data_IF_432335968632
#
_entry.id   IF_432335968632
#
_cell.length_a   1.000
_cell.length_b   1.000
_cell.length_c   1.000
_cell.angle_alpha   90.00
_cell.angle_beta   90.00
_cell.angle_gamma   90.00
#
_symmetry.space_group_name_H-M   'P 1'
#
loop_
_entity.id
_entity.type
_entity.pdbx_description
1 polymer ?
#
# COMPACT_ATOMS: atom_id res chain seq x y z
N UNK A 1 40.88 45.18 14.60
CA UNK A 1 39.60 44.99 15.50
C UNK A 1 39.47 43.47 15.28
N UNK A 2 39.50 43.08 16.33
CA UNK A 2 39.04 41.40 16.38
C UNK A 2 37.46 41.44 16.92
N UNK A 3 36.53 41.18 15.90
CA UNK A 3 35.35 40.98 15.94
C UNK A 3 35.06 39.74 16.94
N UNK A 4 34.13 40.14 17.68
CA UNK A 4 34.09 39.46 18.84
C UNK A 4 32.55 38.29 18.46
N UNK A 5 33.06 37.26 18.37
CA UNK A 5 31.88 36.35 18.01
C UNK A 5 30.66 36.03 18.78
N UNK A 6 29.87 36.59 18.54
CA UNK A 6 28.11 36.90 19.48
C UNK A 6 27.79 35.46 18.59
N UNK A 7 28.42 34.35 19.74
CA UNK A 7 27.56 33.32 20.02
C UNK A 7 26.09 33.17 20.36
N UNK A 8 25.21 32.14 19.47
CA UNK A 8 23.86 31.83 20.12
C UNK A 8 24.15 31.76 21.42
N UNK A 9 22.12 32.48 21.99
CA UNK A 9 22.13 32.08 23.14
C UNK A 9 21.68 30.62 24.01
N UNK A 10 21.53 30.06 24.68
CA UNK A 10 21.19 28.36 24.91
C UNK A 10 19.67 28.85 25.12
N UNK A 11 18.97 30.04 25.26
CA UNK A 11 18.06 30.29 25.67
C UNK A 11 17.00 30.43 23.88
N UNK A 12 17.61 31.18 23.35
CA UNK A 12 17.63 31.18 21.82
C UNK A 12 17.57 29.72 20.85
N UNK A 13 18.09 28.70 21.32
CA UNK A 13 18.31 27.48 20.95
C UNK A 13 17.24 26.48 21.30
N UNK A 14 17.03 26.76 22.59
CA UNK A 14 15.61 25.73 23.25
C UNK A 14 14.34 26.17 22.71
N UNK A 15 13.77 27.82 22.39
CA UNK A 15 12.81 28.27 21.60
C UNK A 15 13.24 27.59 20.06
N UNK A 16 14.23 27.55 19.55
CA UNK A 16 14.36 26.71 18.65
C UNK A 16 13.62 25.07 18.36
N UNK A 17 14.28 24.45 19.48
CA UNK A 17 13.77 23.02 19.24
C UNK A 17 12.28 23.32 19.79
N UNK A 18 11.91 24.19 20.87
CA UNK A 18 10.34 23.90 21.18
C UNK A 18 9.40 24.07 19.91
N UNK A 19 9.91 25.12 18.88
CA UNK A 19 8.69 25.28 17.85
C UNK A 19 9.10 24.24 16.91
N UNK A 20 10.22 23.50 16.45
CA UNK A 20 10.26 22.54 15.54
C UNK A 20 9.79 21.49 16.10
N UNK A 21 9.65 21.11 17.93
CA UNK A 21 8.85 19.94 17.94
C UNK A 21 7.41 20.08 17.80
N UNK A 22 6.76 21.66 18.08
CA UNK A 22 5.36 21.39 17.31
C UNK A 22 5.39 21.29 16.54
N UNK A 23 6.11 21.79 15.28
CA UNK A 23 5.79 21.46 14.11
C UNK A 23 6.16 20.00 13.40
N UNK A 24 6.51 19.09 13.93
CA UNK A 24 6.92 18.10 13.61
C UNK A 24 5.59 16.84 14.53
N UNK A 25 5.44 17.93 15.51
CA UNK A 25 4.06 17.07 15.96
C UNK A 25 2.70 17.19 14.77
N UNK A 26 2.75 17.83 14.42
CA UNK A 26 1.72 18.38 12.99
C UNK A 26 2.01 17.91 12.28
N UNK A 27 3.07 17.48 11.55
CA UNK A 27 3.51 17.33 10.21
C UNK A 27 3.39 15.83 9.80
N UNK A 28 4.01 15.15 10.68
CA UNK A 28 4.36 13.92 11.04
C UNK A 28 2.88 12.99 10.45
N UNK A 29 1.59 13.41 11.15
CA UNK A 29 0.61 12.46 11.55
C UNK A 29 0.32 13.24 9.46
N UNK A 30 0.20 14.24 9.47
CA UNK A 30 -0.04 14.62 8.05
C UNK A 30 0.48 14.08 6.34
N UNK A 31 1.60 13.56 7.33
CA UNK A 31 2.63 12.91 6.14
C UNK A 31 2.26 11.97 6.07
N UNK A 32 1.71 11.07 7.26
CA UNK A 32 1.84 9.22 7.32
C UNK A 32 0.16 9.22 6.23
N UNK A 33 -1.01 9.99 6.94
CA UNK A 33 -1.96 9.85 5.67
C UNK A 33 -1.95 10.21 4.48
N UNK A 34 -0.89 11.46 4.09
CA UNK A 34 -0.60 11.74 2.77
C UNK A 34 -0.23 10.31 1.95
N UNK A 35 0.37 9.38 2.51
CA UNK A 35 1.30 8.01 2.12
C UNK A 35 -0.01 7.41 1.91
N UNK A 36 -0.99 7.10 3.00
CA UNK A 36 -2.10 6.38 3.21
C UNK A 36 -2.71 6.41 1.89
N UNK A 37 -3.20 7.68 1.77
CA UNK A 37 -3.56 8.01 0.21
C UNK A 37 -3.41 7.36 -1.15
N UNK A 38 -2.03 7.54 -0.96
CA UNK A 38 -1.51 6.94 -2.47
C UNK A 38 -1.27 4.89 -2.44
N UNK A 39 -1.09 4.88 -1.46
CA UNK A 39 -1.07 3.19 -0.93
C UNK A 39 -2.55 2.89 -1.45
N UNK A 40 -3.60 3.85 -1.17
CA UNK A 40 -5.07 3.10 -1.66
C UNK A 40 -5.07 3.06 -3.21
N UNK A 41 -3.86 3.87 -4.00
CA UNK A 41 -3.86 3.34 -5.47
C UNK A 41 -3.34 1.97 -5.76
N UNK A 42 -2.92 1.46 -4.95
CA UNK A 42 -1.85 0.10 -5.05
C UNK A 42 -3.18 -0.60 -4.56
N UNK A 43 -3.78 -0.78 -3.80
CA UNK A 43 -5.12 -1.38 -3.50
C UNK A 43 -6.05 -1.45 -4.57
N UNK A 44 -6.61 -0.52 -5.61
CA UNK A 44 -7.29 -0.15 -6.59
C UNK A 44 -7.03 -0.88 -7.42
N UNK A 45 -5.46 -0.97 -7.71
CA UNK A 45 -4.56 -2.10 -8.85
C UNK A 45 -4.95 -3.35 -8.47
N UNK A 46 -4.71 -3.70 -7.30
CA UNK A 46 -5.34 -4.92 -6.79
C UNK A 46 -6.78 -5.46 -6.78
N UNK A 47 -7.71 -4.34 -6.61
CA UNK A 47 -9.19 -4.62 -6.96
C UNK A 47 -9.77 -4.35 -8.45
N UNK A 48 -9.00 -4.37 -9.34
CA UNK A 48 -9.24 -4.39 -10.75
C UNK A 48 -9.23 -6.00 -11.10
N UNK A 49 -7.70 -6.38 -10.84
CA UNK A 49 -7.33 -7.83 -10.84
C UNK A 49 -8.49 -8.34 -9.97
N UNK A 50 -8.77 -8.55 -9.13
CA UNK A 50 -10.06 -8.86 -8.07
C UNK A 50 -11.19 -9.06 -8.49
N UNK A 51 -11.86 -8.08 -9.66
CA UNK A 51 -13.08 -8.66 -10.54
C UNK A 51 -12.53 -9.24 -11.53
N UNK A 52 -11.51 -9.18 -12.63
CA UNK A 52 -11.26 -10.25 -13.51
C UNK A 52 -10.88 -11.76 -12.86
N UNK A 53 -10.60 -11.73 -11.72
CA UNK A 53 -10.02 -13.08 -11.10
C UNK A 53 -11.78 -14.00 -10.71
N UNK A 54 -12.78 -12.87 -10.06
CA UNK A 54 -14.02 -13.18 -9.66
C UNK A 54 -14.85 -13.51 -11.00
N UNK A 55 -14.79 -12.77 -11.86
CA UNK A 55 -14.98 -12.63 -12.93
C UNK A 55 -15.00 -14.36 -14.16
N UNK A 56 -14.02 -14.59 -14.33
CA UNK A 56 -13.07 -15.74 -14.68
C UNK A 56 -13.80 -16.80 -13.59
N UNK A 57 -13.73 -17.00 -12.36
CA UNK A 57 -14.19 -17.72 -11.12
C UNK A 57 -15.98 -18.11 -11.32
N UNK A 58 -16.43 -17.47 -12.17
CA UNK A 58 -17.83 -17.24 -12.65
C UNK A 58 -18.37 -17.56 -13.77
N UNK A 59 -17.57 -16.84 -14.64
CA UNK A 59 -18.17 -17.35 -16.24
C UNK A 59 -17.59 -18.25 -16.84
N UNK A 60 -16.17 -19.08 -16.65
CA UNK A 60 -15.15 -19.31 -17.30
C UNK A 60 -14.93 -20.79 -16.97
N UNK A 61 -14.58 -21.68 -17.51
CA UNK A 61 -14.06 -23.12 -17.16
C UNK A 61 -12.66 -22.98 -17.16
N UNK A 62 -11.97 -21.74 -16.75
CA UNK A 62 -10.53 -21.70 -17.06
C UNK A 62 -10.04 -22.21 -15.42
N UNK A 63 -9.02 -22.89 -16.30
CA UNK A 63 -8.50 -23.47 -14.38
C UNK A 63 -7.13 -22.35 -14.32
N UNK A 64 -6.32 -21.72 -14.99
CA UNK A 64 -5.87 -20.55 -14.82
C UNK A 64 -6.18 -18.84 -14.90
N UNK A 65 -5.77 -17.91 -14.03
CA UNK A 65 -5.58 -16.87 -13.81
C UNK A 65 -5.07 -15.71 -14.11
N UNK A 66 -3.96 -16.08 -14.69
CA UNK A 66 -2.72 -15.07 -15.45
C UNK A 66 -2.94 -14.25 -15.75
N UNK A 67 -4.64 -14.55 -16.78
CA UNK A 67 -4.93 -13.40 -17.86
C UNK A 67 -5.26 -12.13 -16.89
N UNK A 68 -5.38 -12.01 -15.49
CA UNK A 68 -5.69 -11.34 -14.39
C UNK A 68 -4.46 -10.64 -14.09
N UNK A 69 -3.28 -11.22 -14.40
CA UNK A 69 -1.89 -10.16 -14.32
C UNK A 69 -2.33 -8.75 -15.24
N UNK A 70 -1.56 -7.95 -14.87
CA UNK A 70 -1.01 -6.87 -15.49
C UNK A 70 0.49 -5.81 -14.87
N UNK A 71 1.18 -5.59 -15.96
CA UNK A 71 2.15 -4.77 -16.30
C UNK A 71 2.20 -3.27 -16.12
N UNK A 72 1.04 -3.06 -15.67
CA UNK A 72 0.87 -1.53 -15.52
C UNK A 72 1.19 -1.07 -14.37
N UNK A 73 2.63 -0.35 -15.02
CA UNK A 73 3.03 0.37 -14.47
C UNK A 73 2.75 1.61 -13.84
N UNK A 74 2.38 2.22 -12.30
CA UNK A 74 2.00 3.72 -12.35
C UNK A 74 3.21 4.47 -11.96
N UNK A 75 3.04 5.58 -10.94
CA UNK A 75 3.93 5.96 -10.33
C UNK A 75 3.89 5.52 -8.87
N UNK A 76 3.05 4.84 -8.52
CA UNK A 76 3.23 4.29 -7.07
C UNK A 76 2.96 2.53 -6.69
N UNK A 77 2.33 2.05 -8.69
CA UNK A 77 2.03 0.73 -8.80
C UNK A 77 3.26 -0.10 -9.69
N UNK A 78 4.40 -1.05 -9.13
CA UNK A 78 5.46 -1.79 -10.32
C UNK A 78 4.96 -2.83 -10.53
N UNK A 79 3.34 -3.22 -10.23
CA UNK A 79 2.47 -4.29 -11.34
C UNK A 79 1.60 -5.39 -10.20
N UNK A 80 0.79 -6.28 -11.05
CA UNK A 80 -0.30 -6.74 -10.55
C UNK A 80 0.31 -8.03 -11.08
N UNK A 81 0.35 -9.41 -9.99
CA UNK A 81 0.17 -10.59 -10.11
C UNK A 81 -0.80 -10.94 -9.86
N UNK A 82 -1.20 -12.40 -10.68
CA UNK A 82 -2.20 -13.08 -10.24
C UNK A 82 -1.58 -14.77 -10.02
N UNK A 83 -1.50 -15.70 -9.35
CA UNK A 83 -1.35 -16.77 -9.11
C UNK A 83 -2.63 -17.46 -9.80
N UNK A 84 -1.77 -18.43 -10.78
CA UNK A 84 -2.67 -19.51 -11.57
C UNK A 84 -3.91 -20.12 -10.93
N UNK A 85 -3.61 -20.87 -10.28
CA UNK A 85 -4.53 -21.90 -9.40
C UNK A 85 -5.13 -21.37 -8.14
N UNK A 86 -4.97 -20.19 -7.33
CA UNK A 86 -5.10 -19.83 -6.40
C UNK A 86 -6.09 -18.50 -6.36
N UNK A 87 -5.68 -18.29 -7.32
CA UNK A 87 -6.27 -16.64 -7.40
C UNK A 87 -6.08 -15.68 -6.68
N UNK A 88 -5.07 -15.90 -6.19
CA UNK A 88 -4.39 -14.77 -5.07
C UNK A 88 -3.79 -14.13 -5.98
N UNK A 89 -4.04 -12.67 -5.50
CA UNK A 89 -3.52 -11.46 -6.43
C UNK A 89 -2.50 -10.67 -5.61
N UNK A 90 -1.41 -10.38 -5.88
CA UNK A 90 -0.24 -9.78 -5.33
C UNK A 90 -0.07 -8.51 -6.27
N UNK A 91 0.34 -6.99 -6.19
CA UNK A 91 0.13 -6.13 -5.71
C UNK A 91 1.46 -5.43 -5.49
N UNK A 92 2.82 -4.43 -6.08
CA UNK A 92 3.77 -3.90 -4.81
C UNK A 92 3.66 -2.62 -5.44
N UNK A 93 4.40 -1.96 -4.65
CA UNK A 93 4.74 -0.17 -5.07
C UNK A 93 5.64 0.27 -3.82
N UNK A 94 5.65 1.41 -4.43
CA UNK A 94 6.57 1.99 -3.41
C UNK A 94 5.94 3.26 -3.24
N UNK A 95 5.88 3.97 -2.00
CA UNK A 95 5.52 5.03 -1.78
C UNK A 95 6.48 5.73 -0.60
N UNK A 96 6.80 7.32 -1.09
CA UNK A 96 8.33 7.60 -0.38
C UNK A 96 9.28 6.97 0.10
N UNK A 97 9.50 6.59 -0.81
CA UNK A 97 10.96 5.45 -0.81
C UNK A 97 10.21 4.31 0.08
N UNK A 98 9.29 4.00 0.77
CA UNK A 98 8.95 2.37 1.21
C UNK A 98 8.44 1.72 0.80
N UNK A 99 8.62 0.75 0.69
CA UNK A 99 8.11 -0.92 -0.17
C UNK A 99 6.50 -1.39 0.18
N UNK A 100 6.21 -1.20 -0.56
CA UNK A 100 5.00 -1.47 -0.06
C UNK A 100 4.18 -3.04 -0.81
N UNK A 101 4.00 -3.73 -0.08
CA UNK A 101 3.08 -5.28 -1.18
C UNK A 101 1.66 -5.58 -0.61
N UNK A 102 0.83 -5.58 -1.50
CA UNK A 102 -0.61 -5.88 -1.32
C UNK A 102 -1.15 -7.53 -1.59
N UNK A 103 -1.49 -8.14 -0.57
CA UNK A 103 -1.60 -9.54 -1.23
C UNK A 103 -3.44 -9.41 -1.00
N UNK A 104 -4.41 -9.78 -2.31
CA UNK A 104 -6.12 -10.37 -1.97
C UNK A 104 -5.78 -11.68 -2.26
N UNK A 105 -6.54 -12.07 -1.47
CA UNK A 105 -6.63 -13.57 -1.21
C UNK A 105 -8.07 -14.24 -0.77
N UNK A 106 -8.49 -14.52 -1.89
CA UNK A 106 -10.05 -15.51 -2.08
C UNK A 106 -9.99 -16.35 -0.73
N UNK A 107 -11.44 -16.47 0.00
CA UNK A 107 -11.85 -17.80 0.59
C UNK A 107 -13.53 -18.15 0.60
N UNK A 108 -13.52 -19.48 0.43
CA UNK A 108 -12.42 -20.30 0.21
C UNK A 108 -11.36 -20.10 -1.14
N UNK A 109 -9.93 -20.53 -0.91
CA UNK A 109 -9.01 -20.01 -2.30
C UNK A 109 -9.70 -20.99 -3.43
N UNK A 110 -9.41 -20.50 -4.39
CA UNK A 110 -10.01 -21.37 -5.91
C UNK A 110 -8.64 -22.34 -5.86
N UNK A 111 -9.61 -22.99 -7.10
CA UNK A 111 -9.15 -24.57 -7.79
C UNK A 111 -9.84 -24.31 -8.87
N UNK A 112 -9.32 -26.26 -9.42
CA UNK A 112 -10.15 -26.50 -10.22
C UNK A 112 -11.37 -26.95 -10.55
N UNK A 113 -11.39 -26.92 -8.89
CA UNK A 113 -12.90 -27.58 -8.33
C UNK A 113 -13.54 -26.96 -7.24
N UNK A 114 -13.27 -26.02 -6.98
CA UNK A 114 -13.39 -25.15 -5.82
C UNK A 114 -13.77 -23.32 -6.55
N UNK A 115 -14.77 -23.29 -6.97
CA UNK A 115 -14.66 -21.31 -8.03
C UNK A 115 -15.74 -20.53 -7.08
N UNK A 116 -16.10 -20.94 -5.86
CA UNK A 116 -17.48 -19.89 -5.62
C UNK A 116 -16.62 -19.37 -4.67
N UNK A 117 -16.10 -17.97 -4.44
CA UNK A 117 -15.47 -17.22 -3.40
C UNK A 117 -16.29 -16.36 -2.97
N UNK A 118 -16.37 -16.87 -1.34
CA UNK A 118 -17.32 -16.33 -0.49
C UNK A 118 -17.04 -15.00 0.23
N UNK A 119 -15.37 -14.82 0.31
CA UNK A 119 -15.20 -13.24 0.70
C UNK A 119 -13.55 -13.59 0.45
N UNK A 120 -13.33 -12.11 -0.13
CA UNK A 120 -12.02 -11.49 0.13
C UNK A 120 -11.25 -10.75 0.83
N UNK A 121 -10.11 -11.47 1.40
CA UNK A 121 -9.03 -11.22 2.50
C UNK A 121 -8.03 -10.05 2.01
N UNK A 122 -8.12 -9.15 2.16
CA UNK A 122 -6.72 -8.34 1.81
C UNK A 122 -5.67 -7.79 3.04
N UNK A 123 -4.53 -8.39 2.88
CA UNK A 123 -3.37 -8.11 3.47
C UNK A 123 -2.31 -7.46 2.82
N UNK A 124 -1.72 -6.00 3.62
CA UNK A 124 -0.71 -5.43 3.18
C UNK A 124 0.18 -4.96 4.42
N UNK A 125 1.72 -4.85 3.53
CA UNK A 125 2.93 -4.30 4.34
C UNK A 125 2.95 -3.30 3.72
N UNK A 126 3.44 -2.26 4.90
CA UNK A 126 3.44 -2.35 6.43
C UNK A 126 1.93 -1.61 6.24
N UNK A 127 1.75 -2.53 7.61
CA UNK A 127 0.10 -1.99 8.24
C UNK A 127 -0.49 -0.60 8.42
N UNK A 128 0.42 0.12 9.00
CA UNK A 128 0.15 1.42 9.39
C UNK A 128 0.36 2.22 8.05
N UNK A 129 0.59 2.16 7.16
CA UNK A 129 0.21 2.98 5.67
C UNK A 129 -0.85 2.02 4.89
N UNK A 130 -1.24 0.87 5.61
CA UNK A 130 -2.87 0.34 4.45
C UNK A 130 -4.05 0.66 5.30
N UNK A 131 -5.17 0.91 4.43
CA UNK A 131 -6.85 1.74 4.73
C UNK A 131 -7.20 -0.19 5.24
N UNK A 132 -8.38 0.45 5.96
CA UNK A 132 -9.32 -0.20 7.12
C UNK A 132 -9.18 -1.70 6.37
N UNK A 133 -9.57 -1.63 5.22
CA UNK A 133 -9.64 -2.80 4.56
C UNK A 133 -8.49 -4.00 3.74
N UNK A 134 -7.77 -3.65 3.88
CA UNK A 134 -5.94 -4.20 3.82
C UNK A 134 -5.34 -4.40 5.08
N UNK A 135 -6.10 -4.51 6.37
CA UNK A 135 -4.99 -4.76 7.29
C UNK A 135 -5.41 -6.01 7.97
N UNK A 136 -5.95 -7.16 7.30
CA UNK A 136 -6.17 -8.43 7.80
C UNK A 136 -7.86 -8.58 7.77
#
# INVERSE_FOLDING_TARGET
MKRVQQGFTLIELMIVVAIIGILAAIALPAYQDYAKAKVSEIVLAASSARTCVSEIAQSSSSTSFSSCASTKVTQYVTGVGSTDTSGVITTGGSVSGTTISVTLTPSPSLSATARDIQTWTCTGTPTSLMPGSCRG
#
